data_IF_468323164477
#
_entry.id   IF_468323164477
#
_cell.length_a   1.000
_cell.length_b   1.000
_cell.length_c   1.000
_cell.angle_alpha   90.00
_cell.angle_beta   90.00
_cell.angle_gamma   90.00
#
_symmetry.space_group_name_H-M   'P 1'
#
loop_
_entity.id
_entity.type
_entity.pdbx_description
1 polymer ?
#
# COMPACT_ATOMS: atom_id res chain seq x y z
N UNK A 1 -2.04 36.98 27.88
CA UNK A 1 -2.24 37.49 26.02
C UNK A 1 -1.23 36.36 25.60
N UNK A 2 -1.33 35.46 24.88
CA UNK A 2 -0.39 34.64 24.02
C UNK A 2 -0.79 34.91 22.80
N UNK A 3 0.45 35.45 22.50
CA UNK A 3 0.47 36.37 20.98
C UNK A 3 0.87 35.22 20.33
N UNK A 4 -0.43 34.23 19.57
CA UNK A 4 -0.02 33.84 17.95
C UNK A 4 0.85 34.61 17.14
N UNK A 5 2.00 34.28 16.92
CA UNK A 5 2.87 34.49 16.20
C UNK A 5 2.16 33.65 14.84
N UNK A 6 0.94 33.82 14.38
CA UNK A 6 1.14 33.63 12.87
C UNK A 6 2.34 33.48 11.40
N UNK A 7 3.30 32.89 11.43
CA UNK A 7 4.70 32.68 11.10
C UNK A 7 4.01 32.54 9.16
N UNK A 8 4.25 33.88 8.49
CA UNK A 8 3.47 34.23 7.67
C UNK A 8 4.78 33.37 6.33
N UNK A 9 4.71 32.08 6.18
CA UNK A 9 5.37 31.15 5.34
C UNK A 9 4.70 31.55 4.31
N UNK A 10 4.35 32.37 3.39
CA UNK A 10 4.09 32.59 2.16
C UNK A 10 4.91 31.58 0.94
N UNK A 11 5.20 30.58 1.35
CA UNK A 11 5.87 29.61 0.69
C UNK A 11 4.55 29.25 -0.15
N UNK A 12 4.59 29.77 -1.79
CA UNK A 12 3.36 29.67 -2.64
C UNK A 12 3.60 27.72 -3.17
N UNK A 13 3.07 27.08 -2.69
CA UNK A 13 2.94 25.67 -3.06
C UNK A 13 2.99 25.48 -4.59
N UNK A 14 4.24 25.56 -4.85
CA UNK A 14 4.40 25.24 -6.55
C UNK A 14 4.15 23.80 -6.97
N UNK A 15 3.38 23.57 -7.24
CA UNK A 15 2.85 22.11 -7.85
C UNK A 15 3.72 21.61 -9.17
N UNK A 16 4.56 22.55 -9.73
CA UNK A 16 4.79 22.39 -11.03
C UNK A 16 6.47 21.36 -10.34
N UNK A 17 6.95 21.38 -9.50
CA UNK A 17 8.59 21.06 -9.49
C UNK A 17 8.25 19.66 -8.58
N UNK A 18 7.66 19.02 -8.34
CA UNK A 18 7.93 17.41 -7.49
C UNK A 18 8.63 16.88 -8.11
N UNK A 19 9.45 15.92 -7.75
CA UNK A 19 10.14 14.65 -8.51
C UNK A 19 11.52 15.14 -9.77
N UNK A 20 11.22 16.49 -10.03
CA UNK A 20 12.74 17.08 -10.88
C UNK A 20 13.99 16.40 -10.22
N UNK A 21 14.20 16.65 -9.52
CA UNK A 21 15.56 16.48 -9.23
C UNK A 21 15.93 15.39 -8.36
N UNK A 22 15.03 14.84 -7.02
CA UNK A 22 14.83 14.41 -6.03
C UNK A 22 13.36 13.77 -6.24
N UNK A 23 12.87 12.47 -5.64
CA UNK A 23 11.84 12.05 -5.46
C UNK A 23 11.03 13.04 -4.30
N UNK A 24 10.26 13.76 -4.54
CA UNK A 24 9.55 13.86 -3.46
C UNK A 24 8.48 13.17 -2.64
N UNK A 25 8.53 12.77 -1.13
CA UNK A 25 7.79 12.24 -0.88
C UNK A 25 6.15 12.77 -0.08
N UNK A 26 4.92 12.03 -0.30
CA UNK A 26 4.10 12.95 0.31
C UNK A 26 3.84 13.36 2.05
N UNK A 27 4.78 12.43 2.49
CA UNK A 27 5.41 12.78 3.64
C UNK A 27 6.00 13.95 4.44
N UNK A 28 6.94 14.27 2.80
CA UNK A 28 7.51 15.33 3.35
C UNK A 28 6.72 17.06 3.53
N UNK A 29 5.55 16.85 2.56
CA UNK A 29 4.10 17.82 2.51
C UNK A 29 3.40 17.72 3.53
N UNK A 30 3.67 16.88 4.92
CA UNK A 30 2.62 16.72 5.82
C UNK A 30 2.10 18.19 6.80
N UNK A 31 2.49 18.84 6.28
CA UNK A 31 2.24 20.20 6.76
C UNK A 31 0.88 20.83 6.14
N UNK A 32 1.21 20.32 4.65
CA UNK A 32 0.14 20.61 3.33
C UNK A 32 -0.94 19.14 3.29
N UNK A 33 -0.90 18.34 3.92
CA UNK A 33 -1.88 17.76 3.57
C UNK A 33 -3.13 17.96 4.02
N UNK A 34 -3.36 18.91 4.84
CA UNK A 34 -4.82 19.06 5.22
C UNK A 34 -5.75 19.60 4.24
N UNK A 35 -5.04 20.10 2.99
CA UNK A 35 -5.18 21.43 2.38
C UNK A 35 -5.81 20.68 0.30
N UNK A 36 -5.12 19.17 0.41
CA UNK A 36 -5.72 18.43 -0.48
C UNK A 36 -7.24 17.88 -0.69
N UNK A 37 -7.63 17.75 -2.14
CA UNK A 37 -8.88 17.49 -2.20
C UNK A 37 -8.58 15.58 -3.11
N UNK A 38 -8.98 14.86 -2.97
CA UNK A 38 -7.77 13.83 -3.16
C UNK A 38 -9.28 13.19 -4.31
N UNK A 39 -8.17 12.29 -5.62
CA UNK A 39 -9.07 11.94 -6.37
C UNK A 39 -9.09 10.37 -6.32
N UNK A 40 -9.83 9.89 -7.69
CA UNK A 40 -9.57 7.89 -7.41
C UNK A 40 -8.34 7.43 -7.84
N UNK A 41 -8.60 6.57 -7.34
CA UNK A 41 -6.84 5.90 -7.92
C UNK A 41 -7.38 4.94 -9.48
N UNK A 42 -6.09 4.80 -9.99
CA UNK A 42 -5.46 4.40 -11.21
C UNK A 42 -4.44 3.56 -10.87
N UNK A 43 -4.45 2.91 -12.67
CA UNK A 43 -3.33 1.69 -12.17
C UNK A 43 -2.67 1.96 -13.54
N UNK A 44 -1.21 1.80 -13.09
CA UNK A 44 -0.56 2.42 -14.73
C UNK A 44 0.76 0.90 -14.45
N UNK A 45 0.73 -0.17 -15.63
CA UNK A 45 2.05 -0.84 -15.22
C UNK A 45 3.41 -0.12 -16.03
N UNK A 46 4.37 -0.64 -15.40
CA UNK A 46 5.92 -0.45 -15.99
C UNK A 46 6.30 -1.67 -15.89
N UNK A 47 6.44 -2.39 -17.51
CA UNK A 47 7.41 -3.48 -17.42
C UNK A 47 8.69 -3.33 -17.17
N UNK A 48 9.80 -3.75 -16.61
CA UNK A 48 11.10 -3.82 -16.75
C UNK A 48 11.99 -2.45 -16.26
N UNK A 49 10.39 -1.78 -15.85
CA UNK A 49 11.04 -0.20 -15.73
C UNK A 49 11.61 0.88 -16.54
N UNK A 50 11.01 -0.16 -18.03
CA UNK A 50 11.18 0.80 -19.16
C UNK A 50 11.33 2.39 -19.13
N UNK A 51 12.08 3.40 -19.70
CA UNK A 51 12.27 5.01 -19.74
C UNK A 51 11.02 5.12 -20.45
N UNK A 52 11.23 4.86 -21.78
CA UNK A 52 10.08 4.70 -22.97
C UNK A 52 8.55 5.13 -22.09
N UNK A 53 8.19 3.67 -21.37
CA UNK A 53 7.07 3.42 -20.44
C UNK A 53 6.65 4.50 -19.65
N UNK A 54 7.95 4.92 -18.70
CA UNK A 54 7.58 5.95 -17.83
C UNK A 54 7.50 7.48 -18.07
N UNK A 55 7.92 7.72 -19.19
CA UNK A 55 7.85 9.18 -20.39
C UNK A 55 6.11 9.11 -20.33
N UNK A 56 5.33 7.87 -21.08
CA UNK A 56 4.65 7.57 -21.25
C UNK A 56 3.31 8.17 -20.78
N UNK A 57 3.74 6.93 -18.92
CA UNK A 57 2.88 7.60 -17.86
C UNK A 57 3.01 8.95 -17.71
N UNK A 58 3.90 9.42 -17.37
CA UNK A 58 4.02 11.23 -17.03
C UNK A 58 2.87 11.98 -18.14
N UNK A 59 3.38 11.98 -19.07
CA UNK A 59 2.08 12.51 -20.11
C UNK A 59 1.02 12.11 -20.67
N UNK A 60 0.69 11.28 -19.80
CA UNK A 60 -0.97 10.77 -19.52
C UNK A 60 -1.21 11.52 -18.14
N UNK A 61 -0.38 12.10 -17.60
CA UNK A 61 -0.69 13.17 -16.58
C UNK A 61 -1.78 14.68 -16.87
N UNK A 62 -2.17 15.28 -15.77
CA UNK A 62 -3.18 16.59 -16.50
C UNK A 62 -2.06 17.61 -15.97
N UNK A 63 -1.90 18.42 -16.91
CA UNK A 63 -0.84 19.54 -16.81
C UNK A 63 -0.93 20.35 -15.70
N UNK A 64 -1.97 20.52 -15.26
CA UNK A 64 -1.92 21.51 -14.06
C UNK A 64 -2.92 20.61 -12.70
N UNK A 65 -2.20 19.60 -12.59
CA UNK A 65 -2.61 18.28 -11.22
C UNK A 65 -1.26 17.65 -11.13
N UNK A 66 -1.15 17.53 -9.84
CA UNK A 66 0.18 16.90 -8.89
C UNK A 66 -0.90 15.45 -8.68
N UNK A 67 -0.06 14.57 -8.35
CA UNK A 67 -0.82 12.55 -8.44
C UNK A 67 0.01 12.50 -7.35
N UNK A 68 -0.70 12.03 -5.96
CA UNK A 68 0.35 10.53 -5.49
C UNK A 68 0.34 9.38 -5.75
N UNK A 69 1.75 9.12 -6.32
CA UNK A 69 1.65 7.61 -6.72
C UNK A 69 2.46 6.85 -5.36
N UNK A 70 2.05 5.24 -5.76
CA UNK A 70 2.39 4.49 -5.05
C UNK A 70 3.01 3.27 -5.81
N UNK A 71 4.55 3.59 -5.64
CA UNK A 71 5.01 2.21 -6.62
C UNK A 71 4.53 0.67 -6.02
N UNK A 72 4.03 -0.26 -6.75
CA UNK A 72 3.83 -1.68 -6.25
C UNK A 72 4.85 -2.71 -7.13
N UNK A 73 5.93 -3.69 -6.74
CA UNK A 73 5.81 -5.04 -7.10
C UNK A 73 5.31 -5.72 -7.16
N UNK A 74 4.98 -6.41 -8.38
CA UNK A 74 3.96 -7.24 -8.63
C UNK A 74 4.44 -8.41 -9.31
N UNK A 75 4.29 -9.88 -9.15
CA UNK A 75 4.20 -11.06 -10.17
C UNK A 75 3.57 -10.52 -11.40
N UNK A 76 4.11 -11.02 -12.57
CA UNK A 76 3.19 -11.48 -13.77
C UNK A 76 2.36 -12.34 -14.24
N UNK A 77 2.69 -13.28 -12.81
CA UNK A 77 1.88 -14.54 -13.17
C UNK A 77 0.57 -14.39 -12.52
N UNK A 78 0.45 -13.29 -11.51
CA UNK A 78 -0.18 -13.18 -10.53
C UNK A 78 -1.69 -12.96 -10.73
N UNK A 79 -3.17 -13.66 -10.97
CA UNK A 79 -3.73 -13.51 -11.50
C UNK A 79 -5.07 -12.70 -10.15
N UNK A 80 -4.09 -12.08 -9.07
CA UNK A 80 -4.45 -11.06 -8.12
C UNK A 80 -3.91 -11.87 -6.40
N UNK A 81 -3.53 -13.20 -6.84
CA UNK A 81 -3.16 -13.61 -5.23
C UNK A 81 -1.94 -13.98 -5.17
N UNK A 82 -0.83 -13.12 -5.98
CA UNK A 82 0.84 -13.04 -6.22
C UNK A 82 1.21 -12.14 -4.80
N UNK A 83 2.58 -11.98 -3.98
CA UNK A 83 2.65 -11.30 -3.19
C UNK A 83 2.75 -9.80 -3.97
N UNK A 84 1.95 -8.83 -3.30
CA UNK A 84 2.03 -7.18 -3.80
C UNK A 84 2.77 -6.41 -2.83
N UNK A 85 4.28 -6.17 -3.14
CA UNK A 85 5.00 -5.46 -2.00
C UNK A 85 5.24 -4.23 -2.53
N UNK A 86 4.83 -2.74 -2.01
CA UNK A 86 5.25 -2.18 -2.19
C UNK A 86 6.33 -1.62 -2.32
N UNK A 87 6.85 -0.77 -3.13
CA UNK A 87 8.56 -0.59 -3.15
C UNK A 87 8.90 0.55 -2.30
N UNK A 88 7.96 1.85 -2.00
CA UNK A 88 7.90 2.65 -1.70
C UNK A 88 6.94 3.23 -0.58
N UNK A 89 7.18 4.67 0.11
CA UNK A 89 6.28 5.60 0.73
C UNK A 89 5.53 5.93 -0.35
N UNK A 90 4.39 6.94 -0.53
CA UNK A 90 3.88 7.42 -1.49
C UNK A 90 4.75 8.51 -2.24
N UNK A 91 4.30 8.98 -3.03
CA UNK A 91 5.49 10.07 -3.61
C UNK A 91 4.68 10.55 -4.63
N UNK A 92 5.07 11.58 -4.51
CA UNK A 92 4.51 12.91 -5.61
C UNK A 92 4.59 12.90 -7.08
N UNK A 93 4.28 13.21 -7.99
CA UNK A 93 4.42 13.40 -9.06
C UNK A 93 3.77 14.45 -9.85
N UNK A 94 3.97 14.91 -11.23
CA UNK A 94 3.29 15.24 -12.06
C UNK A 94 3.98 15.34 -13.51
N UNK A 95 3.35 15.96 -14.44
CA UNK A 95 3.12 15.83 -15.66
C UNK A 95 4.69 15.96 -15.97
N UNK A 96 5.38 17.20 -15.38
CA UNK A 96 6.45 17.86 -15.68
C UNK A 96 7.63 17.50 -14.61
N UNK A 97 7.48 15.91 -14.15
CA UNK A 97 8.55 15.41 -13.36
C UNK A 97 9.25 14.46 -14.31
N UNK A 98 10.68 14.45 -13.44
CA UNK A 98 11.36 13.64 -14.39
C UNK A 98 12.03 12.08 -14.09
N UNK A 99 11.35 11.57 -15.21
CA UNK A 99 11.59 10.14 -15.41
C UNK A 99 12.60 9.61 -15.00
N UNK A 100 13.56 10.21 -15.55
CA UNK A 100 15.45 9.30 -14.41
C UNK A 100 15.23 9.41 -13.24
N UNK A 101 14.90 10.83 -12.85
CA UNK A 101 15.23 10.58 -11.17
C UNK A 101 13.87 9.48 -10.73
N UNK A 102 12.67 9.77 -11.24
CA UNK A 102 11.80 8.26 -11.04
C UNK A 102 12.26 6.80 -11.16
N UNK A 103 12.78 6.79 -12.41
CA UNK A 103 13.07 5.17 -12.70
C UNK A 103 14.48 4.88 -11.80
N UNK A 104 15.33 5.53 -11.37
CA UNK A 104 16.16 5.84 -10.60
C UNK A 104 16.37 5.13 -9.61
N UNK A 105 15.15 6.50 -8.64
CA UNK A 105 14.64 5.83 -7.47
C UNK A 105 13.90 4.67 -7.38
N UNK A 106 13.07 3.95 -8.15
CA UNK A 106 12.70 2.44 -8.73
C UNK A 106 13.58 1.84 -8.33
N UNK A 107 14.77 1.48 -9.13
CA UNK A 107 15.63 0.47 -9.61
C UNK A 107 16.26 0.41 -8.34
N UNK A 108 16.69 1.63 -7.27
CA UNK A 108 17.24 1.20 -6.43
C UNK A 108 16.19 0.21 -4.82
N UNK A 109 14.61 1.00 -4.97
CA UNK A 109 13.82 0.12 -4.51
C UNK A 109 13.75 -0.90 -4.46
N UNK A 110 13.74 -1.64 -6.05
CA UNK A 110 13.42 -3.05 -6.14
C UNK A 110 14.58 -4.23 -6.12
N UNK A 111 16.15 -3.10 -6.18
CA UNK A 111 17.15 -4.16 -5.56
C UNK A 111 17.05 -4.25 -3.68
N UNK A 112 16.59 -3.25 -3.00
CA UNK A 112 16.33 -3.42 -1.38
C UNK A 112 15.31 -4.71 -1.35
N UNK A 113 14.45 -4.46 -2.25
CA UNK A 113 13.13 -5.45 -2.08
C UNK A 113 13.81 -7.03 -2.56
N UNK A 114 14.41 -7.16 -3.27
CA UNK A 114 15.01 -8.00 -3.68
C UNK A 114 15.90 -8.47 -2.39
N UNK A 115 16.62 -8.04 -2.11
CA UNK A 115 17.68 -8.23 -1.01
C UNK A 115 16.57 -8.40 0.09
N UNK A 116 15.89 -7.99 0.88
CA UNK A 116 15.28 -8.24 2.27
C UNK A 116 14.02 -9.35 1.98
N UNK A 117 13.89 -9.56 0.66
CA UNK A 117 12.42 -10.96 0.73
C UNK A 117 13.22 -12.05 -0.05
N UNK A 118 14.52 -12.24 -0.80
CA UNK A 118 14.98 -13.00 -1.10
C UNK A 118 14.65 -12.85 -2.88
N UNK A 119 14.55 -12.18 -3.77
CA UNK A 119 13.77 -12.34 -4.49
C UNK A 119 14.95 -12.47 -5.62
N UNK A 120 15.07 -13.69 -6.59
CA UNK A 120 16.22 -14.04 -7.20
C UNK A 120 16.58 -13.67 -8.66
N UNK A 121 14.67 -13.37 -8.99
CA UNK A 121 14.78 -13.02 -10.37
C UNK A 121 13.48 -12.09 -10.52
N UNK A 122 14.12 -10.51 -10.16
CA UNK A 122 13.19 -9.59 -10.70
C UNK A 122 12.27 -9.03 -11.66
N UNK A 123 12.74 -9.92 -13.23
CA UNK A 123 12.50 -10.19 -14.76
C UNK A 123 10.85 -10.55 -14.51
N UNK A 124 10.80 -11.14 -13.49
CA UNK A 124 9.31 -11.74 -13.53
C UNK A 124 7.98 -10.92 -13.15
N UNK A 125 8.64 -9.55 -12.36
CA UNK A 125 7.99 -8.71 -11.85
C UNK A 125 7.75 -7.55 -12.57
N UNK A 126 7.21 -6.68 -12.27
CA UNK A 126 6.32 -5.60 -12.78
C UNK A 126 5.82 -4.73 -11.86
N UNK A 127 6.63 -3.33 -12.18
CA UNK A 127 6.26 -2.32 -11.57
C UNK A 127 4.88 -2.01 -11.54
N UNK A 128 3.92 -1.68 -10.92
CA UNK A 128 2.38 -0.81 -10.82
C UNK A 128 2.55 0.65 -9.88
N UNK A 129 1.94 1.17 -10.86
CA UNK A 129 1.89 2.74 -10.33
C UNK A 129 0.18 2.94 -9.63
N UNK A 130 0.05 2.44 -8.87
CA UNK A 130 -1.25 3.02 -8.18
C UNK A 130 -1.38 4.65 -7.28
N UNK A 131 -1.82 5.16 -8.84
CA UNK A 131 -1.72 6.84 -8.49
C UNK A 131 -3.45 7.52 -8.40
N UNK A 132 -3.25 8.41 -8.28
CA UNK A 132 -4.24 9.52 -7.99
C UNK A 132 -3.99 11.00 -7.76
N UNK A 133 -4.46 12.01 -8.52
CA UNK A 133 -4.70 13.12 -8.44
C UNK A 133 -5.00 13.62 -7.58
N UNK A 134 -3.84 14.67 -6.74
CA UNK A 134 -4.58 15.79 -5.85
C UNK A 134 -4.65 16.96 -6.12
N UNK A 135 -5.66 17.40 -5.66
CA UNK A 135 -6.26 18.85 -6.17
C UNK A 135 -6.19 19.77 -4.89
N UNK A 136 -5.72 21.28 -4.94
CA UNK A 136 -5.99 21.81 -3.37
C UNK A 136 -7.25 21.83 -3.38
N UNK A 137 -7.84 21.56 -2.05
CA UNK A 137 -9.52 22.05 -1.63
C UNK A 137 -9.59 23.95 -2.13
N UNK A 138 -11.19 23.74 -2.86
CA UNK A 138 -11.68 25.05 -3.04
C UNK A 138 -11.51 25.67 -2.16
N UNK A 139 -11.45 26.04 -0.93
CA UNK A 139 -11.57 26.85 0.23
C UNK A 139 -9.86 27.90 -0.11
N UNK A 140 -8.96 26.60 -0.52
CA UNK A 140 -7.58 27.48 -0.57
C UNK A 140 -7.35 27.87 -2.22
N UNK A 141 -8.10 27.36 -2.98
CA UNK A 141 -7.75 27.68 -4.64
C UNK A 141 -8.63 29.15 -4.63
N UNK A 142 -9.52 29.11 -4.20
CA UNK A 142 -10.44 30.60 -3.53
C UNK A 142 -9.25 31.81 -2.96
N UNK A 143 -8.54 31.71 -2.37
CA UNK A 143 -7.19 32.28 -1.55
C UNK A 143 -5.95 32.54 -2.27
N UNK A 144 -6.10 31.77 -3.51
CA UNK A 144 -5.00 32.45 -4.07
C UNK A 144 -5.36 32.88 -5.44
N UNK A 145 -4.69 34.23 -5.89
CA UNK A 145 -5.11 35.08 -6.84
C UNK A 145 -5.07 34.45 -8.05
N UNK A 146 -6.44 34.19 -8.95
CA UNK A 146 -6.63 34.09 -10.13
C UNK A 146 -6.08 32.36 -10.06
N UNK A 147 -6.63 31.19 -10.20
CA UNK A 147 -6.52 30.16 -11.66
C UNK A 147 -7.78 29.72 -11.48
N UNK A 148 -8.03 29.81 -12.97
CA UNK A 148 -9.39 28.92 -13.32
C UNK A 148 -9.67 27.70 -13.33
N UNK A 149 -10.35 27.15 -13.13
CA UNK A 149 -10.83 25.42 -12.96
C UNK A 149 -12.22 25.14 -13.29
N UNK A 150 -12.12 24.14 -14.18
CA UNK A 150 -13.12 23.69 -15.21
C UNK A 150 -13.78 22.28 -14.28
N UNK A 151 -14.74 22.49 -14.61
CA UNK A 151 -16.35 21.52 -13.46
C UNK A 151 -15.98 19.92 -13.46
N UNK A 152 -16.67 19.42 -11.85
CA UNK A 152 -16.40 18.55 -11.63
C UNK A 152 -17.49 16.73 -12.18
N UNK A 153 -17.35 15.93 -11.88
CA UNK A 153 -18.31 14.85 -12.07
C UNK A 153 -18.00 13.60 -10.81
N UNK A 154 -19.30 12.86 -10.54
CA UNK A 154 -19.20 11.60 -9.21
C UNK A 154 -19.29 10.55 -9.43
N UNK A 155 -19.24 9.77 -8.87
CA UNK A 155 -18.84 8.41 -8.62
C UNK A 155 -19.57 7.62 -8.11
N UNK A 156 -20.33 6.43 -8.39
CA UNK A 156 -20.71 5.15 -7.46
C UNK A 156 -20.48 3.75 -7.68
N UNK A 157 -20.24 2.50 -7.05
CA UNK A 157 -19.52 1.44 -6.70
C UNK A 157 -19.77 0.24 -7.12
N UNK A 158 -18.93 -0.90 -7.71
CA UNK A 158 -19.01 -2.38 -7.20
C UNK A 158 -18.29 -2.98 -7.80
N UNK A 159 -17.35 -4.35 -7.50
CA UNK A 159 -16.47 -5.02 -8.40
C UNK A 159 -16.79 -6.21 -9.67
N UNK A 160 -15.75 -6.37 -10.49
CA UNK A 160 -15.80 -7.35 -11.73
C UNK A 160 -14.53 -8.31 -12.06
N UNK A 161 -14.65 -9.53 -12.10
CA UNK A 161 -14.43 -10.50 -12.77
C UNK A 161 -13.62 -10.25 -14.34
N UNK A 162 -12.56 -10.42 -14.28
CA UNK A 162 -11.85 -9.99 -15.56
C UNK A 162 -12.54 -10.56 -17.02
N UNK A 163 -13.40 -11.73 -17.00
CA UNK A 163 -13.87 -12.28 -17.89
C UNK A 163 -14.83 -11.28 -18.81
N UNK A 164 -15.15 -10.17 -18.04
CA UNK A 164 -16.19 -8.99 -18.69
C UNK A 164 -15.84 -8.04 -19.92
N UNK A 165 -14.30 -8.71 -20.50
CA UNK A 165 -13.81 -7.43 -21.97
C UNK A 165 -13.43 -8.39 -22.44
N UNK A 166 -13.62 -9.43 -23.29
CA UNK A 166 -13.56 -10.59 -24.04
C UNK A 166 -13.82 -9.80 -25.84
N UNK A 167 -15.09 -8.78 -25.02
CA UNK A 167 -15.08 -8.66 -26.68
C UNK A 167 -15.16 -6.79 -26.70
N UNK A 168 -13.85 -6.55 -26.06
CA UNK A 168 -13.75 -5.01 -26.32
C UNK A 168 -12.39 -4.76 -26.96
N UNK A 169 -11.71 -5.88 -27.41
CA UNK A 169 -10.14 -5.90 -28.38
C UNK A 169 -10.47 -5.50 -29.88
N UNK A 170 -11.32 -4.88 -30.58
CA UNK A 170 -12.09 -4.34 -31.68
C UNK A 170 -12.64 -4.87 -32.53
N UNK A 171 -12.32 -6.38 -32.36
CA UNK A 171 -12.97 -7.15 -33.32
C UNK A 171 -14.26 -7.88 -33.10
N UNK A 172 -14.90 -7.67 -32.08
CA UNK A 172 -16.45 -7.30 -32.29
C UNK A 172 -16.81 -5.86 -31.76
N UNK A 173 -16.49 -5.33 -30.65
CA UNK A 173 -16.81 -3.78 -30.71
C UNK A 173 -15.94 -3.20 -31.52
N UNK A 174 -16.01 -1.85 -32.66
CA UNK A 174 -14.94 -1.57 -33.17
C UNK A 174 -14.33 -0.92 -32.23
N UNK A 175 -13.04 -0.54 -32.04
CA UNK A 175 -12.45 1.12 -31.65
C UNK A 175 -12.56 2.13 -32.50
N UNK A 176 -13.15 2.48 -32.94
CA UNK A 176 -13.83 3.85 -33.81
C UNK A 176 -15.30 4.20 -33.43
N UNK A 177 -15.72 5.68 -33.73
CA UNK A 177 -16.66 5.84 -33.99
C UNK A 177 -17.11 5.94 -35.04
N UNK A 178 -16.22 5.32 -36.43
CA UNK A 178 -16.78 5.19 -37.67
C UNK A 178 -18.09 3.89 -37.50
N UNK A 179 -19.32 4.60 -37.69
CA UNK A 179 -20.39 3.14 -38.01
C UNK A 179 -20.27 2.55 -39.53
N UNK A 180 -19.44 3.02 -40.21
CA UNK A 180 -19.47 1.75 -41.25
C UNK A 180 -18.45 0.38 -40.78
N UNK A 181 -17.64 0.79 -40.07
CA UNK A 181 -17.12 -0.24 -39.26
C UNK A 181 -17.39 -1.01 -38.08
N UNK A 182 -18.63 -1.26 -37.72
CA UNK A 182 -19.59 -2.00 -36.98
C UNK A 182 -20.02 -3.32 -37.31
N UNK A 183 -20.35 -3.27 -38.69
CA UNK A 183 -20.65 -4.26 -39.21
C UNK A 183 -21.88 -4.51 -40.37
N UNK A 184 -22.55 -5.07 -40.70
CA UNK A 184 -23.50 -5.06 -41.64
C UNK A 184 -24.71 -4.86 -41.33
N UNK A 185 -25.49 -3.73 -41.59
CA UNK A 185 -26.65 -2.85 -41.11
C UNK A 185 -28.04 -4.59 -41.13
N UNK A 186 -28.79 -4.31 -39.52
CA UNK A 186 -29.41 -5.33 -39.73
C UNK A 186 -30.81 -4.94 -39.83
N UNK A 187 -31.56 -5.90 -40.76
CA UNK A 187 -32.61 -6.33 -41.44
C UNK A 187 -33.84 -5.33 -40.64
N UNK A 188 -34.94 -4.66 -41.32
CA UNK A 188 -35.88 -3.75 -40.58
C UNK A 188 -37.07 -4.75 -39.28
N UNK A 189 -37.20 -5.74 -39.88
CA UNK A 189 -38.15 -7.00 -38.98
C UNK A 189 -37.52 -7.33 -37.78
N UNK A 190 -35.54 -7.60 -38.05
CA UNK A 190 -34.94 -7.65 -36.74
C UNK A 190 -34.78 -6.90 -35.94
N UNK A 191 -34.50 -5.50 -36.48
CA UNK A 191 -34.32 -4.61 -35.62
C UNK A 191 -35.82 -3.93 -34.76
N UNK A 192 -36.65 -3.92 -35.34
CA UNK A 192 -38.22 -3.92 -34.73
C UNK A 192 -38.12 -5.18 -33.27
N UNK A 193 -38.17 -6.01 -33.63
CA UNK A 193 -37.84 -7.06 -32.47
C UNK A 193 -36.90 -6.22 -31.16
N UNK A 194 -35.65 -5.97 -31.74
CA UNK A 194 -34.77 -5.34 -30.32
C UNK A 194 -35.20 -3.96 -29.79
N UNK A 195 -36.01 -3.22 -31.02
CA UNK A 195 -36.63 -1.96 -30.13
C UNK A 195 -37.56 -2.20 -29.15
N UNK A 196 -38.46 -3.20 -29.66
CA UNK A 196 -40.21 -3.38 -29.15
C UNK A 196 -39.49 -4.16 -27.53
N UNK A 197 -38.46 -5.13 -27.53
CA UNK A 197 -38.30 -5.82 -26.46
C UNK A 197 -37.51 -5.16 -25.24
N UNK A 198 -36.33 -3.92 -25.67
CA UNK A 198 -35.76 -3.79 -24.98
C UNK A 198 -35.87 -2.06 -24.94
N UNK A 199 -36.99 -1.49 -25.27
CA UNK A 199 -37.25 -0.21 -25.31
C UNK A 199 -36.27 0.73 -26.07
N UNK A 200 -36.00 0.50 -26.89
CA UNK A 200 -35.02 1.51 -27.84
C UNK A 200 -35.71 2.44 -28.87
N UNK A 201 -34.76 3.58 -28.76
CA UNK A 201 -35.06 4.42 -29.68
C UNK A 201 -35.11 4.20 -31.29
N UNK A 202 -35.98 4.44 -32.08
CA UNK A 202 -36.53 3.54 -33.20
C UNK A 202 -35.33 4.07 -34.45
N UNK A 203 -34.94 5.73 -34.11
CA UNK A 203 -33.71 6.27 -35.10
C UNK A 203 -32.85 5.61 -34.71
N UNK A 204 -32.33 4.67 -33.67
CA UNK A 204 -30.98 4.26 -33.79
C UNK A 204 -30.28 3.05 -34.51
N UNK A 205 -29.37 3.17 -35.02
CA UNK A 205 -28.86 2.16 -35.84
C UNK A 205 -28.42 0.95 -35.21
N UNK A 206 -28.37 -0.31 -36.22
CA UNK A 206 -28.44 -1.58 -35.89
C UNK A 206 -27.39 -2.61 -37.11
N UNK A 207 -26.41 -2.88 -36.23
CA UNK A 207 -25.40 -3.32 -36.61
C UNK A 207 -25.03 -5.01 -36.43
N UNK A 208 -25.11 -5.66 -37.57
CA UNK A 208 -24.75 -7.31 -36.99
C UNK A 208 -23.51 -8.04 -37.20
N UNK A 209 -22.47 -8.46 -36.61
CA UNK A 209 -21.67 -9.33 -36.72
C UNK A 209 -21.22 -10.20 -36.12
N UNK A 210 -20.95 -11.08 -36.62
CA UNK A 210 -21.27 -13.24 -36.55
C UNK A 210 -22.58 -13.40 -35.43
N UNK A 211 -22.36 -13.99 -34.26
CA UNK A 211 -23.64 -13.71 -33.46
C UNK A 211 -23.60 -12.51 -32.59
N UNK A 212 -23.52 -11.19 -33.06
CA UNK A 212 -24.05 -10.24 -32.29
C UNK A 212 -24.24 -9.29 -32.91
N UNK A 213 -25.13 -8.60 -32.15
CA UNK A 213 -25.49 -7.01 -32.48
C UNK A 213 -25.31 -5.95 -31.92
N UNK A 214 -24.79 -4.99 -31.99
CA UNK A 214 -24.65 -3.50 -31.76
C UNK A 214 -25.60 -2.76 -32.25
N UNK A 215 -26.40 -2.23 -31.06
CA UNK A 215 -27.02 -0.66 -31.58
C UNK A 215 -26.20 0.36 -31.27
N UNK A 216 -26.53 1.29 -31.57
CA UNK A 216 -26.11 2.82 -31.68
C UNK A 216 -27.04 3.98 -31.90
N UNK A 217 -27.32 4.34 -30.53
CA UNK A 217 -27.85 5.61 -30.71
C UNK A 217 -26.97 7.18 -30.62
N UNK A 218 -27.22 7.86 -31.77
CA UNK A 218 -26.75 9.13 -32.14
C UNK A 218 -27.49 10.50 -30.95
N UNK A 219 -26.67 10.04 -29.28
CA UNK A 219 -27.63 11.56 -28.96
C UNK A 219 -27.11 12.90 -29.60
N UNK A 220 -25.84 13.48 -29.87
CA UNK A 220 -25.54 14.17 -30.62
C UNK A 220 -24.34 14.42 -31.46
N UNK A 221 -23.33 15.69 -31.51
CA UNK A 221 -22.27 14.94 -32.81
C UNK A 221 -21.21 13.91 -31.98
N UNK A 222 -21.00 14.63 -30.22
CA UNK A 222 -20.01 14.18 -29.77
C UNK A 222 -20.18 13.26 -29.19
N UNK A 223 -21.69 12.81 -28.67
CA UNK A 223 -22.15 11.74 -27.69
C UNK A 223 -23.15 10.53 -28.50
N UNK A 224 -22.55 9.36 -28.17
CA UNK A 224 -23.15 7.99 -28.61
C UNK A 224 -23.64 7.34 -27.26
N UNK A 225 -24.81 6.93 -27.50
CA UNK A 225 -24.71 5.57 -26.48
C UNK A 225 -25.18 3.63 -27.46
N UNK A 226 -24.43 2.92 -27.07
CA UNK A 226 -24.46 1.91 -27.50
C UNK A 226 -25.14 0.72 -26.91
N UNK A 227 -25.53 -0.50 -27.22
CA UNK A 227 -25.84 -1.57 -26.62
C UNK A 227 -25.08 -3.02 -27.38
N UNK A 228 -24.38 -3.63 -26.84
CA UNK A 228 -24.09 -5.38 -27.42
C UNK A 228 -25.13 -6.22 -27.00
N UNK A 229 -25.68 -6.54 -28.25
CA UNK A 229 -26.05 -8.34 -28.07
C UNK A 229 -25.45 -9.28 -28.63
N UNK A 230 -25.78 -10.36 -27.70
CA UNK A 230 -25.50 -11.46 -27.77
C UNK A 230 -26.76 -12.34 -27.88
N UNK A 231 -27.05 -13.26 -28.52
CA UNK A 231 -28.30 -14.48 -28.45
C UNK A 231 -29.52 -13.85 -28.02
N UNK A 232 -29.54 -12.42 -28.90
CA UNK A 232 -30.84 -12.04 -28.05
C UNK A 232 -30.81 -11.00 -26.62
N UNK A 233 -29.80 -11.26 -25.44
CA UNK A 233 -29.75 -10.48 -24.43
C UNK A 233 -28.63 -9.46 -24.74
N UNK A 234 -28.57 -8.64 -23.71
CA UNK A 234 -27.83 -7.73 -23.53
C UNK A 234 -26.63 -7.93 -22.55
N UNK A 235 -25.16 -7.54 -23.19
CA UNK A 235 -24.15 -7.93 -22.74
C UNK A 235 -23.75 -6.60 -22.22
N UNK A 236 -24.01 -5.43 -22.85
CA UNK A 236 -23.00 -4.43 -22.66
C UNK A 236 -23.78 -2.91 -22.74
N UNK A 237 -23.90 -2.42 -22.02
CA UNK A 237 -23.94 -0.71 -22.81
C UNK A 237 -22.88 0.06 -22.36
N UNK A 238 -22.87 0.84 -23.16
CA UNK A 238 -21.25 1.63 -23.40
C UNK A 238 -22.12 3.43 -23.96
N UNK A 239 -21.04 4.01 -23.63
CA UNK A 239 -21.32 5.42 -24.30
C UNK A 239 -19.75 6.00 -24.86
N UNK A 240 -19.95 6.12 -25.95
CA UNK A 240 -18.78 7.25 -26.45
C UNK A 240 -18.90 8.61 -26.75
N UNK A 241 -17.69 9.36 -25.99
CA UNK A 241 -17.89 10.70 -26.35
C UNK A 241 -16.41 11.36 -27.04
N UNK A 242 -16.28 11.73 -27.91
CA UNK A 242 -15.60 12.18 -29.06
C UNK A 242 -14.55 13.25 -28.19
N UNK A 243 -13.49 13.22 -28.29
CA UNK A 243 -12.83 14.12 -27.52
C UNK A 243 -12.01 15.17 -28.73
N UNK A 244 -11.89 14.70 -30.25
CA UNK A 244 -10.67 15.29 -30.76
C UNK A 244 -10.35 14.48 -31.97
N UNK A 245 -10.22 14.85 -32.93
CA UNK A 245 -10.33 13.70 -33.89
C UNK A 245 -10.91 12.02 -34.08
N UNK A 246 -9.59 11.84 -34.03
CA UNK A 246 -10.31 9.99 -33.66
C UNK A 246 -10.28 9.60 -32.44
N UNK A 247 -9.46 10.60 -31.50
CA UNK A 247 -9.50 10.18 -29.97
C UNK A 247 -11.05 10.29 -29.22
N UNK A 248 -11.53 9.42 -28.99
CA UNK A 248 -13.02 9.12 -28.01
C UNK A 248 -12.91 8.41 -26.16
N UNK A 249 -13.08 8.74 -25.81
CA UNK A 249 -13.59 7.93 -24.64
C UNK A 249 -14.77 7.22 -24.92
N UNK A 250 -14.60 5.75 -24.41
CA UNK A 250 -15.63 4.85 -24.09
C UNK A 250 -16.06 4.30 -22.75
N UNK A 251 -16.76 4.65 -22.08
CA UNK A 251 -17.19 4.72 -20.91
C UNK A 251 -18.50 3.42 -20.81
N UNK A 252 -17.98 2.31 -20.19
CA UNK A 252 -18.10 1.33 -20.20
C UNK A 252 -18.87 0.52 -18.46
N UNK A 253 -19.85 1.09 -17.66
CA UNK A 253 -20.19 0.86 -16.16
C UNK A 253 -19.40 2.12 -15.33
N UNK A 254 -18.15 1.65 -14.84
CA UNK A 254 -17.17 1.74 -14.73
C UNK A 254 -15.69 1.96 -14.64
N UNK A 255 -15.45 1.81 -16.44
CA UNK A 255 -14.66 1.71 -17.10
C UNK A 255 -14.17 2.65 -18.00
N UNK A 256 -13.40 3.85 -17.74
CA UNK A 256 -13.01 4.42 -19.42
C UNK A 256 -11.89 3.84 -19.93
N UNK A 257 -12.22 3.61 -20.94
CA UNK A 257 -11.13 3.35 -22.03
C UNK A 257 -11.32 4.45 -23.19
N UNK A 258 -9.80 4.89 -23.35
CA UNK A 258 -9.17 5.57 -23.98
C UNK A 258 -8.63 5.54 -25.10
N UNK A 259 -9.23 5.73 -26.61
CA UNK A 259 -9.16 5.31 -28.03
C UNK A 259 -8.82 6.24 -28.93
N UNK A 260 -7.80 5.82 -29.58
CA UNK A 260 -7.31 6.80 -30.56
C UNK A 260 -6.87 5.82 -31.38
N UNK A 261 -6.86 5.83 -33.07
CA UNK A 261 -6.51 6.03 -34.46
C UNK A 261 -6.71 3.80 -34.28
N UNK A 262 -7.98 3.52 -33.45
CA UNK A 262 -7.98 2.02 -33.22
C UNK A 262 -7.61 1.12 -32.52
N UNK A 263 -6.61 2.09 -31.28
CA UNK A 263 -6.10 1.43 -30.76
C UNK A 263 -6.32 1.86 -29.11
N UNK A 264 -6.87 0.97 -28.10
CA UNK A 264 -6.52 1.58 -26.61
C UNK A 264 -5.08 2.08 -26.24
N UNK A 265 -5.47 3.78 -26.05
CA UNK A 265 -3.82 3.99 -25.24
C UNK A 265 -4.16 4.09 -23.91
N UNK A 266 -5.24 4.04 -23.07
CA UNK A 266 -5.59 4.16 -21.62
C UNK A 266 -6.37 3.29 -21.65
N UNK A 267 -6.67 3.04 -19.78
CA UNK A 267 -7.94 1.97 -19.25
C UNK A 267 -8.01 2.94 -18.28
N UNK A 268 -8.73 3.09 -18.05
CA UNK A 268 -9.21 3.73 -16.43
C UNK A 268 -10.22 2.90 -15.94
N UNK A 269 -10.27 3.23 -14.32
CA UNK A 269 -11.42 2.41 -13.78
C UNK A 269 -12.00 3.31 -12.34
N UNK A 270 -12.79 3.79 -12.26
CA UNK A 270 -13.77 4.39 -11.44
C UNK A 270 -13.82 3.74 -10.18
N UNK A 271 -12.72 4.26 -9.43
CA UNK A 271 -12.95 3.25 -7.52
C UNK A 271 -13.51 4.02 -6.68
N UNK A 272 -14.81 3.98 -6.52
CA UNK A 272 -15.49 4.72 -5.21
C UNK A 272 -14.61 3.86 -3.70
N UNK A 273 -13.91 4.70 -3.25
CA UNK A 273 -13.61 4.97 -1.83
C UNK A 273 -14.77 5.03 -0.82
N UNK A 274 -14.74 4.25 0.24
CA UNK A 274 -15.13 4.82 1.66
C UNK A 274 -14.20 5.32 2.39
N UNK A 275 -14.41 6.46 2.79
CA UNK A 275 -13.65 7.18 4.28
C UNK A 275 -13.20 6.13 5.28
N UNK A 276 -12.29 6.44 5.67
CA UNK A 276 -11.66 5.79 7.15
C UNK A 276 -13.05 5.82 8.13
N UNK A 277 -13.69 4.79 8.31
CA UNK A 277 -14.77 5.40 9.35
C UNK A 277 -14.55 5.75 10.76
N UNK A 278 -14.48 6.35 11.29
CA UNK A 278 -14.03 5.99 12.72
C UNK A 278 -14.84 4.65 13.30
N UNK A 279 -14.07 3.65 13.62
CA UNK A 279 -14.76 2.65 14.59
C UNK A 279 -15.22 2.59 15.58
N UNK A 280 -16.34 2.39 15.91
CA UNK A 280 -16.88 1.79 17.08
C UNK A 280 -15.99 1.76 18.14
N UNK A 281 -15.86 1.99 19.56
CA UNK A 281 -14.77 1.92 20.32
C UNK A 281 -15.06 0.78 20.92
N UNK A 282 -14.14 -0.74 21.10
CA UNK A 282 -14.43 -1.63 21.44
C UNK A 282 -15.44 -1.77 22.56
N UNK A 283 -16.38 -1.84 23.11
CA UNK A 283 -17.26 -1.77 24.32
C UNK A 283 -16.16 -2.75 25.94
N UNK A 284 -15.33 -3.81 25.15
CA UNK A 284 -14.87 -4.60 25.67
C UNK A 284 -13.40 -4.65 25.74
N UNK A 285 -12.85 -3.96 26.92
CA UNK A 285 -11.50 -4.32 27.30
C UNK A 285 -10.89 -5.27 26.84
N UNK A 286 -9.55 -5.69 26.32
CA UNK A 286 -9.12 -6.99 25.75
C UNK A 286 -7.96 -6.81 26.81
N UNK A 287 -8.20 -7.63 27.77
CA UNK A 287 -7.08 -7.60 28.85
C UNK A 287 -6.08 -8.35 28.92
N UNK A 288 -5.48 -9.43 27.68
CA UNK A 288 -4.97 -10.79 27.13
C UNK A 288 -3.77 -9.79 26.35
N UNK A 289 -3.11 -9.31 27.38
CA UNK A 289 -2.26 -8.49 26.58
C UNK A 289 -0.97 -8.83 27.26
N UNK A 290 0.28 -9.08 26.28
CA UNK A 290 1.38 -9.94 26.69
C UNK A 290 2.78 -8.88 25.76
N UNK A 291 4.04 -8.57 26.54
CA UNK A 291 5.46 -8.00 26.37
C UNK A 291 5.80 -9.05 25.79
N UNK A 292 6.63 -8.81 24.75
CA UNK A 292 7.71 -10.03 24.00
C UNK A 292 9.07 -8.91 24.06
N UNK A 293 10.33 -9.62 24.51
CA UNK A 293 11.28 -8.76 24.10
C UNK A 293 12.88 -9.76 23.66
N UNK A 294 13.66 -9.53 22.69
CA UNK A 294 15.23 -10.44 22.63
C UNK A 294 16.12 -9.40 23.26
N UNK A 295 17.02 -9.91 23.84
CA UNK A 295 18.08 -9.20 23.85
C UNK A 295 19.52 -10.05 23.04
N UNK A 296 20.36 -9.31 22.25
CA UNK A 296 21.52 -10.07 21.33
C UNK A 296 22.65 -9.64 22.27
N UNK A 297 23.40 -10.59 21.71
CA UNK A 297 25.22 -9.84 21.40
C UNK A 297 25.76 -10.26 19.88
N UNK A 298 27.08 -9.47 19.49
CA UNK A 298 27.70 -9.41 18.41
C UNK A 298 28.49 -10.39 18.41
N UNK A 299 28.44 -11.38 17.42
CA UNK A 299 29.20 -12.20 17.05
C UNK A 299 29.46 -12.20 15.91
N UNK A 300 30.96 -12.14 15.42
CA UNK A 300 31.31 -12.32 13.61
C UNK A 300 30.39 -11.26 13.17
N UNK A 301 30.09 -9.88 13.51
CA UNK A 301 29.73 -8.81 13.54
C UNK A 301 28.11 -8.92 12.98
N UNK A 302 27.59 -9.99 13.40
CA UNK A 302 26.29 -10.17 13.57
C UNK A 302 25.80 -10.29 14.99
N UNK A 303 24.35 -9.79 15.18
CA UNK A 303 23.42 -9.87 16.35
C UNK A 303 23.24 -11.14 16.60
N UNK A 304 23.01 -11.89 17.61
CA UNK A 304 22.94 -13.57 17.93
C UNK A 304 22.03 -13.31 19.14
N UNK A 305 21.12 -13.63 18.95
CA UNK A 305 19.69 -13.66 20.02
C UNK A 305 20.46 -14.35 21.32
N UNK A 306 20.63 -14.13 22.33
CA UNK A 306 20.86 -15.11 23.94
C UNK A 306 19.59 -14.94 25.04
N UNK A 307 18.88 -14.16 24.65
CA UNK A 307 17.76 -14.08 25.84
C UNK A 307 16.69 -13.64 25.22
N UNK A 308 15.73 -14.05 25.22
CA UNK A 308 14.12 -13.73 25.03
C UNK A 308 13.24 -14.10 26.28
N UNK A 309 12.21 -13.31 26.69
CA UNK A 309 11.00 -13.45 27.20
C UNK A 309 9.40 -12.92 27.19
N UNK A 310 8.45 -13.35 27.86
CA UNK A 310 7.44 -12.36 27.84
C UNK A 310 7.10 -12.44 28.76
N UNK A 311 6.15 -11.44 29.07
CA UNK A 311 5.19 -10.73 30.36
C UNK A 311 3.64 -10.52 30.10
N UNK A 312 2.98 -11.60 31.03
CA UNK A 312 1.65 -11.20 30.78
C UNK A 312 0.77 -10.64 32.06
N UNK A 313 1.77 -10.06 32.29
CA UNK A 313 1.14 -8.68 33.67
C UNK A 313 1.17 -9.17 35.14
N UNK A 314 1.28 -10.88 35.65
CA UNK A 314 1.91 -11.49 36.53
C UNK A 314 2.74 -12.58 36.29
N UNK A 315 2.90 -13.07 34.88
CA UNK A 315 3.47 -14.34 34.88
C UNK A 315 4.68 -13.62 33.88
N UNK A 316 5.84 -14.05 34.18
CA UNK A 316 7.30 -14.03 33.58
C UNK A 316 7.65 -15.21 33.05
N UNK A 317 7.80 -15.31 31.27
CA UNK A 317 8.42 -16.65 31.15
C UNK A 317 9.73 -16.59 30.46
N UNK A 318 11.16 -16.99 30.55
CA UNK A 318 12.22 -16.07 30.43
C UNK A 318 13.10 -17.41 29.46
N UNK A 319 13.68 -17.10 28.90
CA UNK A 319 14.66 -18.28 27.81
C UNK A 319 16.03 -17.87 27.50
N UNK A 320 17.32 -18.68 28.24
CA UNK A 320 18.88 -18.42 27.83
C UNK A 320 18.87 -19.14 26.83
N UNK A 321 19.98 -18.74 25.97
CA UNK A 321 20.87 -19.91 24.88
C UNK A 321 21.62 -20.36 25.74
N UNK A 322 21.90 -20.17 27.06
CA UNK A 322 23.02 -21.57 27.43
C UNK A 322 22.12 -22.97 28.11
N UNK A 323 20.68 -22.91 27.88
CA UNK A 323 19.38 -23.58 27.72
C UNK A 323 19.36 -24.61 26.56
N UNK A 324 19.94 -23.95 25.48
CA UNK A 324 19.30 -24.68 24.34
C UNK A 324 20.72 -24.83 22.93
N UNK A 325 20.45 -25.60 22.31
CA UNK A 325 21.37 -25.53 21.39
C UNK A 325 21.72 -24.76 20.46
N UNK A 326 20.64 -23.60 20.46
CA UNK A 326 20.83 -22.87 19.56
C UNK A 326 19.78 -21.89 19.36
N UNK A 327 19.46 -20.50 18.92
CA UNK A 327 19.17 -19.41 18.84
C UNK A 327 17.52 -19.90 18.47
N UNK A 328 17.79 -20.39 17.44
CA UNK A 328 16.85 -21.29 16.61
C UNK A 328 15.44 -21.75 17.71
N UNK A 329 16.11 -23.03 18.81
CA UNK A 329 15.74 -23.78 19.26
C UNK A 329 14.85 -22.80 20.37
N UNK A 330 15.73 -21.69 20.98
CA UNK A 330 15.37 -20.71 22.24
C UNK A 330 14.18 -20.31 21.89
N UNK A 331 14.16 -19.85 20.24
CA UNK A 331 13.08 -18.90 20.17
C UNK A 331 11.84 -19.38 19.49
N UNK A 332 12.14 -20.65 19.00
CA UNK A 332 11.12 -21.51 18.92
C UNK A 332 10.17 -22.00 19.92
N UNK A 333 11.35 -22.71 20.88
CA UNK A 333 10.10 -22.88 22.41
C UNK A 333 9.65 -21.59 22.71
N UNK A 334 9.99 -20.66 22.73
CA UNK A 334 9.82 -19.65 23.51
C UNK A 334 8.08 -18.99 22.78
N UNK A 335 7.99 -19.36 21.70
CA UNK A 335 7.18 -18.94 20.35
C UNK A 335 5.47 -20.36 20.96
N UNK A 336 6.19 -21.29 21.05
CA UNK A 336 5.40 -22.50 21.30
C UNK A 336 4.36 -22.31 22.73
N UNK A 337 5.43 -21.91 23.74
CA UNK A 337 4.90 -21.31 24.74
C UNK A 337 4.05 -20.24 24.86
N UNK A 338 4.62 -19.31 24.13
CA UNK A 338 3.71 -17.90 24.04
C UNK A 338 2.51 -18.32 23.74
N UNK A 339 2.32 -19.15 22.62
CA UNK A 339 0.88 -19.65 22.22
C UNK A 339 -0.07 -20.50 22.98
N UNK A 340 0.61 -21.29 23.36
CA UNK A 340 -0.26 -22.50 24.43
C UNK A 340 -0.55 -22.08 25.72
N UNK A 341 0.45 -21.27 26.26
CA UNK A 341 -0.32 -20.34 27.79
C UNK A 341 -0.54 -19.15 27.38
N UNK A 342 -0.90 -17.96 26.27
CA UNK A 342 -1.70 -16.91 25.99
C UNK A 342 -2.24 -17.17 25.06
N UNK A 343 -3.16 -17.96 24.81
CA UNK A 343 -4.08 -18.14 23.93
C UNK A 343 -5.13 -17.10 23.06
N UNK A 344 -4.80 -16.64 21.97
CA UNK A 344 -5.52 -15.22 21.54
C UNK A 344 -5.03 -14.24 22.41
N UNK A 345 -3.96 -14.20 22.54
CA UNK A 345 -3.35 -12.59 23.23
C UNK A 345 -2.75 -12.46 22.21
N UNK A 346 -3.02 -10.79 21.93
CA UNK A 346 -2.45 -9.48 21.73
C UNK A 346 -0.78 -9.32 22.38
N UNK A 347 0.16 -9.77 21.47
CA UNK A 347 1.55 -9.57 22.07
C UNK A 347 2.01 -8.29 21.88
N UNK A 348 2.31 -7.47 22.06
CA UNK A 348 3.05 -5.63 22.11
C UNK A 348 4.86 -6.24 22.44
N UNK A 349 5.32 -6.24 20.65
CA UNK A 349 7.13 -6.13 20.74
C UNK A 349 7.35 -4.87 20.13
N UNK A 350 8.39 -4.02 21.23
CA UNK A 350 8.55 -2.79 20.88
C UNK A 350 9.59 -2.54 19.89
N UNK A 351 9.42 -2.00 18.61
CA UNK A 351 10.13 -1.97 17.46
C UNK A 351 10.22 -2.87 16.88
N UNK A 352 9.23 -3.74 17.32
CA UNK A 352 8.73 -5.54 16.38
C UNK A 352 9.55 -5.06 14.81
N UNK A 353 8.96 -4.26 14.15
CA UNK A 353 9.50 -4.14 12.95
C UNK A 353 11.15 -3.85 12.39
N UNK A 354 11.31 -3.22 13.42
CA UNK A 354 13.05 -3.18 12.77
C UNK A 354 14.36 -3.70 13.25
N UNK A 355 13.92 -4.66 14.59
CA UNK A 355 14.85 -5.43 15.24
C UNK A 355 14.07 -6.79 15.46
N UNK A 356 13.55 -7.39 16.47
CA UNK A 356 12.51 -8.18 16.31
C UNK A 356 12.47 -9.32 15.49
N UNK A 357 11.69 -8.97 14.81
CA UNK A 357 11.07 -9.12 13.58
C UNK A 357 12.03 -10.28 12.48
N UNK A 358 13.57 -9.91 12.74
CA UNK A 358 14.15 -10.12 11.74
C UNK A 358 14.50 -11.63 12.49
N UNK A 359 14.90 -12.29 13.58
CA UNK A 359 14.95 -12.94 14.24
C UNK A 359 14.35 -14.02 14.54
N UNK A 360 12.73 -13.79 14.61
CA UNK A 360 11.43 -14.46 14.31
C UNK A 360 11.16 -14.78 13.52
N UNK A 361 11.03 -14.21 12.47
CA UNK A 361 10.48 -14.49 11.03
C UNK A 361 10.69 -16.16 10.25
N UNK A 362 12.40 -16.55 10.68
CA UNK A 362 12.40 -18.02 9.85
C UNK A 362 11.98 -19.04 11.04
N UNK A 363 11.85 -18.53 12.39
CA UNK A 363 11.18 -19.64 13.15
C UNK A 363 9.85 -19.58 12.83
N UNK A 364 9.01 -18.23 13.02
CA UNK A 364 7.91 -18.25 12.52
C UNK A 364 7.29 -18.81 11.34
N UNK A 365 7.66 -19.22 10.39
CA UNK A 365 7.54 -19.28 8.85
C UNK A 365 7.77 -21.30 8.76
N UNK A 366 9.01 -21.28 9.59
CA UNK A 366 9.06 -22.99 9.02
C UNK A 366 8.44 -23.41 10.01
N UNK A 367 7.55 -22.92 11.36
CA UNK A 367 6.91 -24.04 12.04
C UNK A 367 5.58 -23.78 12.77
N UNK A 368 4.97 -22.77 12.27
CA UNK A 368 3.63 -22.01 12.42
C UNK A 368 2.97 -21.96 11.01
N UNK A 369 1.85 -21.73 11.01
CA UNK A 369 0.67 -20.46 10.04
C UNK A 369 1.11 -19.12 10.12
N UNK A 370 1.42 -18.40 9.56
CA UNK A 370 1.50 -17.15 9.59
C UNK A 370 0.94 -16.44 8.61
N UNK A 371 0.28 -15.18 9.26
CA UNK A 371 -0.84 -13.91 8.21
C UNK A 371 0.22 -12.65 8.49
N UNK A 372 1.24 -12.26 7.96
CA UNK A 372 1.54 -11.23 8.33
C UNK A 372 1.07 -9.73 7.68
N UNK A 373 0.74 -8.27 8.23
CA UNK A 373 0.33 -7.46 7.43
C UNK A 373 1.27 -6.43 7.51
N UNK A 374 1.49 -5.66 6.44
CA UNK A 374 2.24 -4.49 6.06
C UNK A 374 1.72 -3.24 5.97
N UNK A 375 2.48 -2.51 6.09
CA UNK A 375 2.19 -1.08 5.80
C UNK A 375 3.68 -0.91 5.42
N UNK A 376 3.92 0.40 4.34
CA UNK A 376 4.92 0.74 3.81
C UNK A 376 5.90 -0.01 4.07
N UNK A 377 6.37 -1.04 3.88
CA UNK A 377 6.99 -2.17 4.20
C UNK A 377 7.37 -2.75 5.13
N UNK A 378 7.11 -2.26 6.23
CA UNK A 378 6.98 -2.42 7.40
C UNK A 378 5.93 -3.52 8.21
N UNK A 379 6.29 -4.41 8.89
CA UNK A 379 5.21 -5.62 9.38
C UNK A 379 4.33 -4.50 10.35
N UNK A 380 3.33 -4.38 10.62
CA UNK A 380 2.50 -3.92 11.10
C UNK A 380 1.69 -4.64 12.25
N UNK A 381 1.43 -5.71 12.04
CA UNK A 381 1.10 -6.73 12.63
C UNK A 381 1.55 -8.13 11.94
N UNK A 382 1.58 -9.31 12.73
CA UNK A 382 1.68 -10.47 12.40
C UNK A 382 0.99 -11.72 13.30
N UNK A 383 0.37 -12.41 12.53
CA UNK A 383 -0.58 -13.25 13.19
C UNK A 383 -0.24 -14.56 12.85
N UNK A 384 -0.18 -15.43 14.28
CA UNK A 384 0.55 -16.93 13.90
C UNK A 384 -0.19 -18.00 14.77
N UNK A 385 -0.18 -19.35 14.30
CA UNK A 385 -0.66 -20.21 15.33
C UNK A 385 -0.32 -21.24 14.65
N UNK A 386 -0.63 -22.41 15.26
CA UNK A 386 0.09 -23.86 15.43
C UNK A 386 -0.77 -24.55 13.86
N UNK A 387 0.54 -25.08 12.94
CA UNK A 387 -0.18 -25.47 11.98
C UNK A 387 -1.29 -26.85 11.70
N UNK A 388 -1.41 -26.96 12.81
CA UNK A 388 -2.46 -28.27 13.03
C UNK A 388 -3.64 -28.19 13.16
N UNK A 389 -3.75 -26.74 14.28
CA UNK A 389 -4.73 -25.75 15.15
C UNK A 389 -5.00 -24.75 14.58
N UNK A 390 -6.37 -24.68 13.97
CA UNK A 390 -6.62 -23.28 13.80
C UNK A 390 -7.66 -22.61 14.98
N UNK A 391 -7.38 -23.13 16.26
CA UNK A 391 -8.72 -22.41 17.10
C UNK A 391 -7.89 -21.41 17.91
N UNK A 392 -6.62 -21.66 17.76
CA UNK A 392 -5.99 -20.64 18.75
C UNK A 392 -4.69 -19.52 18.38
N UNK A 393 -4.44 -18.64 18.19
CA UNK A 393 -3.50 -17.90 17.69
C UNK A 393 -3.03 -16.39 18.52
N UNK A 394 -1.90 -16.03 17.99
CA UNK A 394 -1.54 -15.19 18.67
C UNK A 394 -1.27 -14.09 17.80
N UNK A 395 -1.54 -12.54 18.01
CA UNK A 395 -1.38 -11.45 17.25
C UNK A 395 -0.32 -10.45 17.94
N UNK A 396 0.51 -10.72 17.39
CA UNK A 396 1.81 -9.57 17.57
C UNK A 396 1.93 -8.34 16.73
N UNK A 397 1.76 -7.35 18.12
CA UNK A 397 2.02 -6.06 17.20
C UNK A 397 2.96 -5.18 17.41
N UNK A 398 3.61 -4.08 16.58
CA UNK A 398 4.54 -3.44 17.25
C UNK A 398 4.03 -2.15 17.60
N UNK A 399 4.45 -2.39 19.07
CA UNK A 399 3.85 -1.07 19.74
C UNK A 399 4.61 0.09 19.61
N UNK A 400 5.86 0.46 19.05
CA UNK A 400 6.26 2.02 18.50
C UNK A 400 5.46 2.71 18.21
N UNK A 401 4.66 1.95 16.60
CA UNK A 401 3.30 2.06 16.00
C UNK A 401 2.63 3.30 16.88
N UNK A 402 2.38 2.98 18.03
CA UNK A 402 1.46 3.08 18.85
C UNK A 402 2.07 4.52 19.85
N UNK A 403 3.05 4.04 20.16
CA UNK A 403 3.79 4.75 21.30
C UNK A 403 5.36 4.73 20.89
N UNK A 404 5.33 6.03 20.10
CA UNK A 404 6.23 6.46 19.68
C UNK A 404 7.98 6.73 19.96
N UNK A 405 8.30 6.14 20.96
CA UNK A 405 9.45 6.81 22.42
C UNK A 405 9.76 5.45 22.64
N UNK A 406 11.30 5.43 23.28
CA UNK A 406 12.27 4.74 23.32
C UNK A 406 11.36 4.35 24.79
N UNK A 407 11.70 2.61 25.01
CA UNK A 407 10.99 2.28 26.79
C UNK A 407 10.98 2.84 27.84
N UNK A 408 12.50 3.56 27.90
CA UNK A 408 12.78 4.16 29.35
C UNK A 408 12.06 5.31 29.12
N UNK A 409 11.93 6.53 28.21
CA UNK A 409 11.54 8.14 28.46
C UNK A 409 9.65 7.71 28.04
N UNK A 410 9.16 6.12 27.73
CA UNK A 410 7.78 6.44 28.29
C UNK A 410 7.92 5.69 29.85
N UNK A 411 8.57 4.69 30.40
CA UNK A 411 8.47 4.86 32.02
C UNK A 411 8.79 5.74 32.58
N UNK A 412 9.64 6.83 32.13
CA UNK A 412 9.78 8.24 33.12
C UNK A 412 8.50 8.56 32.92
N UNK A 413 7.94 8.98 31.89
CA UNK A 413 6.93 9.87 31.11
C UNK A 413 5.49 9.19 31.63
N UNK A 414 5.28 8.04 31.32
CA UNK A 414 3.95 7.18 32.48
C UNK A 414 4.12 6.95 33.68
N UNK A 415 5.52 7.47 34.25
CA UNK A 415 5.44 6.80 36.16
C UNK A 415 5.20 5.80 36.10
N UNK A 416 5.99 4.71 35.12
CA UNK A 416 5.86 3.37 35.92
C UNK A 416 6.66 3.40 37.08
N UNK A 417 6.60 2.43 37.94
CA UNK A 417 6.90 1.71 38.61
C UNK A 417 8.29 1.51 38.84
N UNK A 418 8.40 0.71 37.60
CA UNK A 418 9.84 -0.01 37.31
C UNK A 418 10.04 0.54 36.12
N UNK A 419 11.56 1.50 36.29
CA UNK A 419 11.95 1.86 34.99
C UNK A 419 12.93 0.85 34.65
N UNK A 420 13.18 1.61 33.16
CA UNK A 420 13.73 0.60 32.43
C UNK A 420 15.84 0.76 33.25
N UNK A 421 16.16 0.02 33.56
CA UNK A 421 17.27 -0.09 33.41
C UNK A 421 18.72 0.01 32.28
N UNK A 422 19.82 0.09 33.06
CA UNK A 422 20.87 0.44 31.80
C UNK A 422 21.35 -1.09 31.71
N UNK A 423 21.55 -1.91 30.28
CA UNK A 423 22.08 -2.32 29.89
C UNK A 423 23.92 -2.55 29.35
N UNK A 424 25.04 -3.30 29.99
CA UNK A 424 26.31 -2.90 29.14
C UNK A 424 26.41 -3.71 27.88
N UNK A 425 25.91 -3.31 27.10
CA UNK A 425 25.84 -3.71 25.54
C UNK A 425 27.05 -4.69 24.78
N UNK A 426 28.16 -3.93 25.66
CA UNK A 426 29.61 -4.53 25.10
C UNK A 426 30.27 -5.41 25.72
N UNK A 427 29.52 -5.74 27.07
CA UNK A 427 29.80 -6.76 27.74
C UNK A 427 29.32 -7.64 27.52
N UNK A 428 28.14 -7.94 26.90
CA UNK A 428 27.59 -9.26 27.16
C UNK A 428 28.50 -9.94 25.49
N UNK A 429 28.75 -11.16 25.80
CA UNK A 429 29.66 -11.82 24.56
C UNK A 429 29.06 -13.44 25.01
N UNK A 430 29.37 -14.66 24.21
CA UNK A 430 29.74 -15.94 24.21
C UNK A 430 29.78 -16.37 25.61
N UNK A 431 31.23 -15.75 26.22
CA UNK A 431 31.71 -15.86 27.52
C UNK A 431 30.98 -15.72 28.86
N UNK A 432 30.33 -14.35 28.54
CA UNK A 432 29.90 -13.63 29.63
C UNK A 432 28.25 -13.60 29.99
N UNK A 433 26.86 -14.47 29.05
CA UNK A 433 26.32 -14.86 29.11
C UNK A 433 25.57 -15.29 30.50
N UNK A 434 26.30 -15.77 31.23
CA UNK A 434 25.83 -16.52 32.51
C UNK A 434 26.84 -15.67 33.57
N UNK A 435 27.33 -14.58 33.33
CA UNK A 435 28.19 -13.81 34.42
C UNK A 435 27.17 -13.52 35.59
N UNK A 436 28.45 -14.20 36.96
CA UNK A 436 28.06 -13.57 38.37
C UNK A 436 28.94 -12.84 38.64
N UNK A 437 29.31 -11.78 38.88
CA UNK A 437 30.56 -10.97 39.55
C UNK A 437 29.85 -9.66 39.60
N UNK A 438 31.05 -8.49 39.87
CA UNK A 438 31.08 -7.20 39.78
C UNK A 438 30.24 -6.60 38.67
N UNK A 439 29.93 -5.79 38.93
CA UNK A 439 29.46 -4.50 37.57
C UNK A 439 30.24 -4.44 36.70
N UNK A 440 29.95 -4.83 35.52
CA UNK A 440 31.56 -4.45 34.75
C UNK A 440 31.57 -2.64 34.17
N UNK A 441 32.99 -2.23 33.65
CA UNK A 441 33.44 -0.64 33.53
C UNK A 441 32.05 -0.11 32.64
N UNK A 442 32.10 1.19 33.03
CA UNK A 442 31.39 2.22 32.81
C UNK A 442 31.32 2.06 31.03
N UNK A 443 32.71 1.89 30.55
CA UNK A 443 32.99 1.66 29.23
C UNK A 443 32.54 0.65 28.22
N UNK A 444 31.47 -0.42 29.13
CA UNK A 444 30.97 -1.51 29.14
C UNK A 444 29.62 -1.11 28.61
N UNK A 445 28.99 0.02 28.99
CA UNK A 445 27.67 0.64 28.26
C UNK A 445 27.92 1.81 27.61
N UNK A 446 27.08 2.03 26.91
CA UNK A 446 26.06 2.44 26.06
C UNK A 446 25.34 3.94 26.48
N UNK A 447 26.10 4.99 26.36
CA UNK A 447 25.58 6.39 26.36
C UNK A 447 25.35 7.18 28.07
N UNK A 448 25.99 6.93 29.08
CA UNK A 448 25.60 6.38 30.25
C UNK A 448 26.64 7.89 30.95
N UNK A 449 26.10 8.71 31.57
CA UNK A 449 26.84 9.27 32.38
C UNK A 449 27.60 8.85 33.57
N UNK A 450 28.41 9.29 34.06
CA UNK A 450 29.39 8.91 35.57
C UNK A 450 28.51 8.76 36.59
N UNK A 451 27.37 9.66 36.78
CA UNK A 451 26.66 9.23 37.63
C UNK A 451 25.63 8.86 37.91
N UNK A 452 24.93 8.53 36.34
CA UNK A 452 24.11 7.09 36.32
C UNK A 452 24.92 5.55 36.38
N UNK A 453 26.00 5.95 35.94
CA UNK A 453 27.17 4.39 36.44
C UNK A 453 27.04 4.29 38.23
N UNK A 454 26.82 5.06 38.20
CA UNK A 454 27.28 5.30 40.05
C UNK A 454 26.40 4.74 40.78
N UNK A 455 24.95 5.52 40.27
CA UNK A 455 23.58 4.95 40.62
C UNK A 455 23.47 3.75 40.40
N UNK A 456 24.14 2.52 39.54
CA UNK A 456 23.51 1.51 39.32
C UNK A 456 24.30 0.61 40.41
N UNK A 457 25.92 0.95 40.54
CA UNK A 457 27.04 0.28 41.64
C UNK A 457 25.82 0.19 43.12
N UNK A 458 25.68 1.36 43.19
CA UNK A 458 24.56 1.35 44.44
C UNK A 458 23.34 0.42 45.00
N UNK A 459 22.66 0.24 43.66
CA UNK A 459 21.82 -0.51 43.67
C UNK A 459 21.99 -2.09 44.45
N UNK A 460 22.97 -2.49 44.15
CA UNK A 460 23.57 -4.15 44.01
C UNK A 460 24.47 -4.19 45.34
#
# INVERSE_FOLDING_TARGET
MKNNLIINNNTTFDLTNFSQTNITFLTEQVANKKLFKIGYYHFFKIPNLELGILKDFLQILDFNKAYIVLPILASEDSTGDGPILSLSKQILVTRESNPVTISNFLFSQMEIASMNYGISNLEKFIVIFKFRPISLKDEIVLQIPKIEYSGQEKTIKKEINMQKFKYFNGTILPLTMNLNLFGKTLNSLLSGYYILKFDLNPEGFFFKKDEFVIYINKINDTKREGILFKNKEILYRFEDTLIEGSKFIRSLERYLIYIDNFNVTHFDRLMKNSFISISKPNAKLNLNIVTFDIETFVKDGKFVPFTCGWFAGDFLKTYYLTDFNSPYEMLLQALRDLLDFNPNAKVYIHNFANFDYMFLIKVLYNNFKVQPFFKDNKVIKLIYQHKDNDKTKIEIFDSYLILPSSLRTLAEKYKVIDQKGYFPYNFADKNSLNYIGIIPSISMFNGILDEEYESIILYT
#
